data_IF_667316663808
#
_entry.id   IF_667316663808
#
_cell.length_a   1.000
_cell.length_b   1.000
_cell.length_c   1.000
_cell.angle_alpha   90.00
_cell.angle_beta   90.00
_cell.angle_gamma   90.00
#
_symmetry.space_group_name_H-M   'P 1'
#
loop_
_entity.id
_entity.type
_entity.pdbx_description
1 polymer ?
#
# COMPACT_ATOMS: atom_id res chain seq x y z
N UNK A 1 23.80 5.48 9.87
CA UNK A 1 23.45 5.98 8.85
C UNK A 1 22.80 7.14 9.53
N UNK A 2 22.81 8.54 9.48
CA UNK A 2 22.33 9.32 9.82
C UNK A 2 20.56 9.39 8.56
N UNK A 3 19.33 9.56 9.40
CA UNK A 3 18.30 9.36 8.70
C UNK A 3 18.45 11.06 7.91
N UNK A 4 18.17 11.05 6.43
CA UNK A 4 18.10 11.97 5.33
C UNK A 4 16.83 12.64 4.89
N UNK A 5 16.81 13.96 5.34
CA UNK A 5 15.16 14.68 4.63
C UNK A 5 14.90 13.61 3.06
N UNK A 6 13.33 13.50 3.20
CA UNK A 6 12.92 12.83 2.32
C UNK A 6 13.10 13.99 0.38
N UNK A 7 13.65 13.31 -0.32
CA UNK A 7 13.49 14.25 -1.49
C UNK A 7 12.16 14.58 -1.90
N UNK A 8 11.66 15.65 -2.97
CA UNK A 8 10.76 15.34 -3.95
C UNK A 8 10.13 13.83 -4.59
N UNK A 9 11.76 13.26 -5.85
CA UNK A 9 11.69 12.28 -6.46
C UNK A 9 11.62 11.11 -5.53
N UNK A 10 12.15 11.14 -4.34
CA UNK A 10 11.69 9.65 -3.08
C UNK A 10 10.24 10.22 -2.95
N UNK A 11 9.78 10.91 -2.17
CA UNK A 11 8.63 10.90 -2.12
C UNK A 11 7.50 10.37 -3.22
N UNK A 12 7.73 11.19 -4.63
CA UNK A 12 6.86 10.41 -5.64
C UNK A 12 7.03 8.95 -5.80
N UNK A 13 8.24 8.87 -5.97
CA UNK A 13 8.29 7.48 -6.00
C UNK A 13 7.74 6.25 -5.26
N UNK A 14 7.73 6.72 -3.78
CA UNK A 14 7.35 6.16 -2.38
C UNK A 14 5.62 5.99 -2.90
N UNK A 15 5.03 6.99 -2.97
CA UNK A 15 3.39 7.28 -3.36
C UNK A 15 2.93 6.01 -4.88
N UNK A 16 3.82 5.72 -5.55
CA UNK A 16 4.02 5.39 -6.65
C UNK A 16 3.96 3.95 -6.44
N UNK A 17 4.73 3.43 -5.48
CA UNK A 17 4.96 1.87 -5.15
C UNK A 17 4.07 2.11 -3.95
N UNK A 18 3.36 2.73 -3.17
CA UNK A 18 2.53 2.17 -2.07
C UNK A 18 1.14 2.17 -3.12
N UNK A 19 0.90 3.53 -4.28
CA UNK A 19 -0.45 3.17 -4.78
C UNK A 19 -0.47 1.72 -5.35
N UNK A 20 0.05 1.33 -6.08
CA UNK A 20 0.03 0.13 -6.92
C UNK A 20 0.36 -1.24 -5.73
N UNK A 21 0.87 -1.50 -4.77
CA UNK A 21 0.51 -1.87 -3.74
C UNK A 21 -0.74 -2.66 -3.05
N UNK A 22 -1.67 -0.83 -2.92
CA UNK A 22 -2.94 -0.82 -2.48
C UNK A 22 -4.09 -1.33 -3.52
N UNK A 23 -3.75 -0.89 -4.68
CA UNK A 23 -4.61 -1.65 -5.70
C UNK A 23 -4.56 -3.19 -5.91
N UNK A 24 -3.23 -4.20 -5.81
CA UNK A 24 -2.81 -5.37 -5.69
C UNK A 24 -3.85 -5.58 -4.02
N UNK A 25 -3.58 -4.76 -3.38
CA UNK A 25 -4.74 -5.72 -2.39
C UNK A 25 -5.50 -5.60 -2.38
N UNK A 26 -6.32 -4.87 -2.32
CA UNK A 26 -7.48 -4.23 -2.94
C UNK A 26 -8.40 -5.19 -4.26
N UNK A 27 -7.96 -5.54 -5.11
CA UNK A 27 -8.01 -6.66 -5.62
C UNK A 27 -7.61 -7.86 -5.65
N UNK A 28 -7.00 -8.46 -4.16
CA UNK A 28 -6.96 -9.13 -3.77
C UNK A 28 -8.00 -9.47 -2.58
N UNK A 29 -8.42 -8.42 -2.01
CA UNK A 29 -9.22 -8.74 -1.04
C UNK A 29 -10.59 -8.62 -1.33
N UNK A 30 -11.26 -7.95 -2.88
CA UNK A 30 -12.49 -8.26 -3.70
C UNK A 30 -12.30 -9.75 -4.14
N UNK A 31 -11.36 -10.22 -4.84
CA UNK A 31 -10.63 -11.71 -5.02
C UNK A 31 -11.65 -12.79 -3.54
N UNK A 32 -11.06 -12.42 -2.56
CA UNK A 32 -10.91 -13.03 -1.26
C UNK A 32 -12.67 -13.36 -0.84
N UNK A 33 -13.27 -11.93 -1.18
CA UNK A 33 -14.93 -11.79 -0.90
C UNK A 33 -15.90 -12.46 -2.18
N UNK A 34 -15.18 -12.16 -3.18
CA UNK A 34 -16.29 -13.12 -4.22
C UNK A 34 -15.77 -14.37 -4.53
N UNK A 35 -14.58 -14.64 -4.15
CA UNK A 35 -13.95 -16.03 -4.66
C UNK A 35 -14.14 -17.24 -3.44
N UNK A 36 -15.74 -17.05 -2.87
CA UNK A 36 -16.07 -18.21 -2.36
C UNK A 36 -16.61 -19.22 -3.60
N UNK A 37 -16.84 -18.48 -4.72
CA UNK A 37 -17.86 -19.14 -5.82
C UNK A 37 -16.96 -19.43 -7.00
N UNK A 38 -15.81 -18.63 -7.21
CA UNK A 38 -15.43 -19.18 -8.51
C UNK A 38 -13.80 -19.00 -8.87
N UNK A 39 -12.84 -19.30 -7.55
CA UNK A 39 -11.36 -19.17 -6.99
C UNK A 39 -10.90 -20.96 -7.39
N UNK A 40 -9.94 -21.18 -8.20
CA UNK A 40 -9.60 -22.33 -8.60
C UNK A 40 -8.36 -22.71 -7.54
N UNK A 41 -8.37 -21.61 -6.85
CA UNK A 41 -7.82 -22.11 -5.37
C UNK A 41 -8.25 -21.85 -4.34
N UNK A 42 -8.03 -22.67 -3.40
CA UNK A 42 -8.87 -23.05 -1.92
C UNK A 42 -8.43 -21.72 -1.42
N UNK A 43 -9.87 -21.46 -0.63
CA UNK A 43 -10.12 -20.07 0.24
C UNK A 43 -9.25 -19.63 1.18
N UNK A 44 -8.58 -20.70 2.27
CA UNK A 44 -7.79 -20.30 2.70
C UNK A 44 -6.44 -19.53 2.05
N UNK A 45 -6.06 -20.05 0.71
CA UNK A 45 -4.77 -19.78 0.25
C UNK A 45 -4.65 -18.15 -0.26
N UNK A 46 -6.70 -17.81 -0.90
CA UNK A 46 -7.01 -16.36 -1.52
C UNK A 46 -6.70 -15.27 0.21
N UNK A 47 -7.12 -15.80 1.14
CA UNK A 47 -7.10 -15.30 2.32
C UNK A 47 -6.10 -14.63 2.69
N UNK A 48 -4.94 -15.66 2.83
CA UNK A 48 -3.62 -15.98 3.29
C UNK A 48 -3.03 -14.71 2.19
N UNK A 49 -2.97 -14.79 0.73
CA UNK A 49 -2.26 -13.61 0.24
C UNK A 49 -3.04 -12.56 0.27
N UNK A 50 -4.22 -12.24 0.89
CA UNK A 50 -4.44 -10.48 1.16
C UNK A 50 -3.74 -10.10 2.04
N UNK A 51 -3.73 -10.88 3.16
CA UNK A 51 -3.40 -10.55 4.68
C UNK A 51 -1.63 -10.61 4.05
N UNK A 52 -0.76 -11.08 3.40
CA UNK A 52 0.44 -11.01 3.24
C UNK A 52 0.55 -9.79 2.69
N UNK A 53 -0.69 -9.03 1.89
CA UNK A 53 -0.57 -8.30 0.60
C UNK A 53 -0.78 -6.93 1.40
N UNK A 54 -1.74 -6.83 2.65
CA UNK A 54 -1.57 -6.19 3.46
C UNK A 54 -0.29 -5.39 4.62
N UNK A 55 0.26 -6.87 5.34
CA UNK A 55 1.53 -6.73 5.60
C UNK A 55 2.73 -6.28 4.91
N UNK A 56 2.88 -6.09 3.94
CA UNK A 56 3.43 -5.40 2.35
C UNK A 56 3.82 -4.67 2.67
N UNK A 57 2.27 -3.59 2.48
CA UNK A 57 1.97 -2.41 2.48
C UNK A 57 2.28 -2.00 4.07
N UNK A 58 2.26 -2.36 4.97
CA UNK A 58 2.83 -2.20 6.23
C UNK A 58 4.08 -1.86 6.13
N UNK A 59 5.01 -2.96 5.98
CA UNK A 59 6.37 -3.14 5.69
C UNK A 59 6.80 -1.83 4.73
N UNK A 60 6.39 -1.41 4.21
CA UNK A 60 6.81 -0.24 3.31
C UNK A 60 6.83 1.11 3.87
N UNK A 61 5.56 0.98 5.14
CA UNK A 61 5.49 2.39 5.03
C UNK A 61 6.43 2.15 6.52
N UNK A 62 6.61 1.31 7.11
CA UNK A 62 7.43 1.15 8.28
C UNK A 62 8.93 1.47 7.65
N UNK A 63 9.35 0.93 6.65
CA UNK A 63 10.60 1.38 5.85
C UNK A 63 10.70 2.66 5.34
N UNK A 64 9.73 3.36 5.22
CA UNK A 64 9.80 4.99 4.84
C UNK A 64 9.81 5.61 6.45
N UNK A 65 9.58 5.27 7.27
CA UNK A 65 9.87 5.52 8.52
C UNK A 65 10.73 5.43 9.17
N UNK A 66 11.60 4.55 9.06
CA UNK A 66 13.51 4.17 9.67
C UNK A 66 14.44 5.01 8.19
N UNK A 67 13.92 4.78 7.26
CA UNK A 67 14.58 5.69 6.32
C UNK A 67 15.11 7.26 6.10
N UNK A 68 13.82 8.18 6.94
CA UNK A 68 13.90 9.26 6.59
C UNK A 68 13.40 10.56 8.05
N UNK A 69 14.44 11.44 8.11
CA UNK A 69 13.95 12.30 9.19
C UNK A 69 12.63 12.88 9.33
N UNK A 70 11.87 12.61 10.42
CA UNK A 70 10.64 12.71 10.43
C UNK A 70 9.45 11.65 10.00
N UNK A 71 10.46 10.31 9.40
CA UNK A 71 9.77 9.43 8.84
C UNK A 71 8.34 8.93 8.98
N UNK A 72 8.04 8.78 10.56
CA UNK A 72 6.43 8.58 10.27
C UNK A 72 5.52 9.13 10.20
N UNK A 73 5.39 10.51 10.21
CA UNK A 73 4.74 11.58 9.22
C UNK A 73 4.97 11.68 7.55
N UNK A 74 5.90 11.11 7.36
CA UNK A 74 6.33 11.24 5.72
C UNK A 74 5.73 9.71 5.32
N UNK A 75 5.98 8.79 6.12
CA UNK A 75 4.95 7.75 5.61
C UNK A 75 3.53 7.72 5.40
N UNK A 76 3.13 8.35 7.07
CA UNK A 76 1.40 8.80 6.94
C UNK A 76 1.01 9.52 5.81
N UNK A 77 1.80 10.47 4.97
CA UNK A 77 1.43 11.50 4.09
C UNK A 77 1.55 10.42 2.87
N UNK A 78 2.57 9.74 2.90
CA UNK A 78 3.05 9.39 1.18
C UNK A 78 1.27 8.03 1.55
N UNK A 79 1.43 7.19 2.33
CA UNK A 79 0.39 6.68 2.37
C UNK A 79 -1.25 7.03 2.25
N UNK A 80 -1.50 7.98 2.90
CA UNK A 80 -2.64 8.85 2.15
C UNK A 80 -3.25 9.23 0.99
N UNK A 81 -2.02 10.02 0.53
CA UNK A 81 -1.48 10.27 -0.86
C UNK A 81 -1.94 8.81 -1.86
N UNK A 82 -0.78 7.70 -1.56
CA UNK A 82 -1.16 6.91 -2.29
C UNK A 82 -2.63 6.18 -2.98
N UNK A 83 -3.35 5.98 -1.23
CA UNK A 83 -4.34 5.34 -0.88
C UNK A 83 -5.66 5.92 -1.88
N UNK A 84 -5.61 7.84 -1.80
CA UNK A 84 -6.80 8.51 -2.25
C UNK A 84 -6.47 7.94 -4.08
N UNK A 85 -4.80 7.94 -4.56
CA UNK A 85 -4.64 7.55 -6.06
C UNK A 85 -5.00 6.68 -6.12
N UNK A 86 -5.10 5.56 -5.16
CA UNK A 86 -5.07 3.46 -5.63
C UNK A 86 -6.65 3.98 -5.69
N UNK A 87 -7.72 4.13 -4.79
CA UNK A 87 -9.12 3.86 -4.41
C UNK A 87 -10.11 5.30 -5.42
N UNK A 88 -9.66 5.90 -5.96
CA UNK A 88 -9.93 6.72 -6.72
C UNK A 88 -11.35 7.91 -5.97
N UNK A 89 -10.16 8.53 -4.82
CA UNK A 89 -10.69 9.71 -4.26
C UNK A 89 -10.20 11.00 -5.29
N UNK A 90 -10.65 10.90 -6.27
CA UNK A 90 -10.81 12.02 -7.00
C UNK A 90 -11.49 13.34 -6.94
N UNK A 91 -10.69 14.25 -6.41
CA UNK A 91 -11.43 15.59 -6.23
C UNK A 91 -12.52 15.64 -7.24
N UNK A 92 -13.70 15.70 -6.75
CA UNK A 92 -15.10 15.85 -8.31
C UNK A 92 -14.60 17.38 -8.71
N UNK A 93 -15.49 17.69 -10.00
CA UNK A 93 -14.42 18.48 -10.99
C UNK A 93 -15.38 19.92 -10.29
#
# INVERSE_FOLDING_TARGET
>A
MAPTAMTEDQRGMAIALLANAIRKEERLRVRAADGAERSPLPVPASRGRADASGRYVQGMRDLIAVLFVDGRAAADECYRIARAQALGEQEAP
#
